data_IF_619364251592
#
_entry.id   IF_619364251592
#
_cell.length_a   1.000
_cell.length_b   1.000
_cell.length_c   1.000
_cell.angle_alpha   90.00
_cell.angle_beta   90.00
_cell.angle_gamma   90.00
#
_symmetry.space_group_name_H-M   'P 1'
#
loop_
_entity.id
_entity.type
_entity.pdbx_description
1 polymer ?
#
# COMPACT_ATOMS: atom_id res chain seq x y z
N UNK A 1 -18.78 -3.11 13.04
CA UNK A 1 -18.88 -2.54 12.34
C UNK A 1 -19.23 -3.93 10.60
N UNK A 2 -19.88 -4.00 10.14
CA UNK A 2 -20.48 -4.86 9.19
C UNK A 2 -19.02 -5.08 8.20
N UNK A 3 -18.30 -5.97 7.92
CA UNK A 3 -17.19 -6.14 7.31
C UNK A 3 -17.79 -4.88 5.67
N UNK A 4 -17.08 -4.35 5.09
CA UNK A 4 -17.16 -3.04 3.83
C UNK A 4 -17.11 -4.44 2.88
N UNK A 5 -17.86 -4.34 1.75
CA UNK A 5 -17.52 -4.79 0.56
C UNK A 5 -16.87 -4.60 -0.43
N UNK A 6 -16.54 -2.97 -0.22
CA UNK A 6 -15.56 -2.38 -1.30
C UNK A 6 -14.90 -0.85 -0.90
N UNK A 7 -13.99 -0.62 -0.06
CA UNK A 7 -13.39 0.51 0.46
C UNK A 7 -11.94 0.51 -0.49
N UNK A 8 -11.71 2.23 -0.44
CA UNK A 8 -10.72 2.59 -1.25
C UNK A 8 -9.88 3.56 -0.37
N UNK A 9 -8.52 3.57 -0.49
CA UNK A 9 -7.53 4.43 0.20
C UNK A 9 -6.12 4.70 -0.28
N UNK A 10 -5.92 5.35 -0.28
CA UNK A 10 -4.65 6.35 -0.36
C UNK A 10 -3.70 6.54 0.49
N UNK A 11 -2.10 7.16 0.37
CA UNK A 11 -1.33 8.58 1.11
C UNK A 11 -0.35 8.16 0.47
N UNK A 12 0.54 9.52 0.09
CA UNK A 12 1.86 9.54 0.60
C UNK A 12 2.68 10.02 1.65
N UNK A 13 3.74 9.20 1.87
CA UNK A 13 4.75 10.09 3.06
C UNK A 13 5.78 10.49 2.47
N UNK A 14 6.24 11.30 2.21
CA UNK A 14 7.57 11.85 1.62
C UNK A 14 8.63 10.86 2.78
N UNK A 15 9.93 11.08 1.25
CA UNK A 15 11.19 10.38 1.98
C UNK A 15 11.91 11.59 2.87
N UNK A 16 13.00 11.25 3.78
CA UNK A 16 13.95 11.83 4.50
C UNK A 16 14.70 12.85 2.71
N UNK A 17 14.78 14.15 3.74
CA UNK A 17 15.86 15.10 2.82
C UNK A 17 17.22 14.22 2.01
N UNK A 18 17.46 13.81 0.56
CA UNK A 18 18.43 13.37 0.18
C UNK A 18 17.92 12.21 -0.03
N UNK A 19 17.07 11.43 0.13
CA UNK A 19 16.87 10.11 -0.28
C UNK A 19 15.14 10.03 -1.42
N UNK A 20 15.52 8.70 -2.33
CA UNK A 20 14.66 8.20 -3.05
C UNK A 20 13.16 7.78 -2.58
N UNK A 21 13.04 7.75 -1.69
CA UNK A 21 12.00 6.17 -0.72
C UNK A 21 10.72 7.10 -0.49
N UNK A 22 9.96 8.15 -1.14
CA UNK A 22 8.80 8.46 -1.04
C UNK A 22 7.72 7.34 -1.51
N UNK A 23 6.82 6.78 -0.75
CA UNK A 23 5.76 5.74 -0.37
C UNK A 23 4.30 6.31 -0.56
N UNK A 24 4.07 5.70 -1.99
CA UNK A 24 2.27 6.44 -2.52
C UNK A 24 1.92 5.03 -2.43
N UNK A 25 1.24 4.30 -1.62
CA UNK A 25 0.20 2.96 -1.57
C UNK A 25 -1.00 2.99 -2.42
N UNK A 26 -1.81 2.53 -2.89
CA UNK A 26 -3.40 2.74 -3.49
C UNK A 26 -3.58 0.97 -2.83
N UNK A 27 -4.66 1.54 -2.12
CA UNK A 27 -5.46 -0.07 -1.74
C UNK A 27 -6.90 -0.35 -1.92
N UNK A 28 -7.22 -1.42 -2.27
CA UNK A 28 -8.72 -1.26 -1.97
C UNK A 28 -8.88 -3.08 -0.90
N UNK A 29 -9.64 -2.33 -0.07
CA UNK A 29 -10.36 -3.29 1.23
C UNK A 29 -11.85 -3.56 1.36
N UNK A 30 -11.87 -5.09 1.06
CA UNK A 30 -13.27 -5.85 0.77
C UNK A 30 -13.60 -7.21 1.06
N UNK A 31 -14.93 -7.56 1.27
CA UNK A 31 -14.90 -8.87 1.67
C UNK A 31 -14.42 -10.46 0.51
N UNK A 32 -13.77 -11.29 1.05
CA UNK A 32 -13.41 -12.64 0.03
C UNK A 32 -14.62 -12.60 -0.96
N UNK A 33 -15.82 -12.79 -0.35
CA UNK A 33 -17.26 -13.37 -1.43
C UNK A 33 -17.40 -11.91 -2.43
N UNK A 34 -16.90 -10.95 -2.23
CA UNK A 34 -17.51 -9.85 -2.68
C UNK A 34 -16.32 -9.30 -4.11
N UNK A 35 -16.20 -8.34 -4.46
CA UNK A 35 -15.40 -8.37 -5.67
C UNK A 35 -14.00 -7.58 -5.70
N UNK A 36 -13.53 -7.31 -4.23
CA UNK A 36 -12.34 -7.11 -4.00
C UNK A 36 -11.53 -8.86 -4.00
N UNK A 37 -12.21 -9.79 -3.15
CA UNK A 37 -12.07 -11.25 -3.62
C UNK A 37 -12.02 -12.07 -4.59
N UNK A 38 -12.86 -11.75 -5.70
CA UNK A 38 -12.85 -11.82 -6.70
C UNK A 38 -11.35 -11.29 -7.50
N UNK A 39 -11.07 -10.31 -7.63
CA UNK A 39 -10.15 -9.68 -8.07
C UNK A 39 -8.68 -10.25 -7.34
N UNK A 40 -9.09 -10.76 -6.32
CA UNK A 40 -7.70 -11.00 -5.45
C UNK A 40 -7.30 -12.37 -6.13
N UNK A 41 -8.53 -13.40 -6.00
CA UNK A 41 -8.32 -14.90 -6.74
C UNK A 41 -7.84 -14.80 -8.01
N UNK A 42 -8.38 -13.76 -8.70
CA UNK A 42 -7.97 -13.54 -10.40
C UNK A 42 -6.11 -13.29 -10.38
N UNK A 43 -5.83 -12.56 -9.65
CA UNK A 43 -4.64 -12.20 -9.79
C UNK A 43 -3.75 -13.08 -9.30
N UNK A 44 -4.08 -14.21 -8.57
CA UNK A 44 -3.12 -15.60 -8.43
C UNK A 44 -2.27 -15.85 -9.78
N UNK A 45 -2.02 -14.72 -10.04
CA UNK A 45 -0.55 -15.19 -11.24
C UNK A 45 -0.09 -14.32 -11.69
N UNK A 46 1.11 -14.69 -12.42
CA UNK A 46 2.05 -13.35 -12.75
C UNK A 46 2.08 -12.72 -13.89
N UNK A 47 2.81 -12.10 -13.82
CA UNK A 47 2.76 -10.86 -15.18
C UNK A 47 4.24 -10.60 -15.52
N UNK A 48 4.71 -10.34 -16.49
CA UNK A 48 6.23 -10.46 -16.41
C UNK A 48 6.32 -8.75 -16.48
N UNK A 49 7.17 -8.53 -15.97
CA UNK A 49 7.57 -7.70 -14.96
C UNK A 49 7.05 -6.95 -13.64
N UNK A 50 5.65 -7.34 -13.63
CA UNK A 50 4.65 -6.51 -12.39
C UNK A 50 4.64 -8.07 -11.68
N UNK A 51 5.55 -8.32 -10.67
CA UNK A 51 4.95 -9.39 -9.56
C UNK A 51 4.20 -8.88 -8.86
N UNK A 52 3.06 -10.03 -8.16
CA UNK A 52 2.20 -10.43 -7.51
C UNK A 52 2.77 -11.15 -6.45
N UNK A 53 2.31 -11.01 -4.88
CA UNK A 53 2.93 -11.74 -4.55
C UNK A 53 1.86 -11.34 -2.84
N UNK A 54 1.61 -12.25 -2.08
CA UNK A 54 1.03 -11.61 -0.82
C UNK A 54 2.15 -10.87 0.46
N UNK A 55 1.73 -10.30 0.95
CA UNK A 55 2.31 -9.78 1.68
C UNK A 55 2.58 -10.60 3.29
N UNK A 56 3.40 -10.73 3.74
CA UNK A 56 4.38 -11.56 4.49
C UNK A 56 5.12 -11.08 5.49
N UNK A 57 5.20 -11.25 7.19
CA UNK A 57 6.19 -11.04 8.13
C UNK A 57 7.51 -11.31 7.80
N UNK A 58 7.37 -12.72 7.24
CA UNK A 58 8.67 -13.85 7.25
C UNK A 58 8.30 -14.87 6.52
N UNK A 59 9.12 -16.17 6.25
CA UNK A 59 8.66 -17.53 5.74
C UNK A 59 7.52 -18.10 6.70
N UNK A 60 6.39 -18.39 6.25
CA UNK A 60 5.54 -19.13 7.12
C UNK A 60 4.64 -17.92 8.04
N UNK A 61 4.56 -16.77 7.96
CA UNK A 61 4.01 -15.68 8.45
C UNK A 61 3.34 -14.47 7.40
N UNK A 62 2.20 -15.41 7.03
CA UNK A 62 1.53 -14.40 6.24
C UNK A 62 0.65 -13.37 7.37
N UNK A 63 0.75 -12.16 6.58
CA UNK A 63 -0.40 -11.29 8.11
C UNK A 63 -1.81 -11.78 7.29
N UNK A 64 -2.83 -11.46 8.17
CA UNK A 64 -3.96 -11.11 8.51
C UNK A 64 -4.85 -9.57 7.94
N UNK A 65 -5.93 -9.12 7.54
CA UNK A 65 -6.03 -9.99 6.60
C UNK A 65 -5.29 -10.38 5.21
N UNK A 66 -5.97 -11.16 4.68
CA UNK A 66 -4.92 -11.38 2.78
C UNK A 66 -5.10 -10.02 2.73
N UNK A 67 -3.57 -10.23 2.26
CA UNK A 67 -2.91 -9.02 1.52
C UNK A 67 -2.05 -9.39 -0.06
N UNK A 68 -2.51 -8.59 -1.35
CA UNK A 68 -2.18 -8.78 -2.15
C UNK A 68 -1.65 -7.42 -2.66
N UNK A 69 0.07 -7.58 -2.77
CA UNK A 69 0.75 -6.53 -3.25
C UNK A 69 1.06 -6.46 -5.05
N UNK A 70 1.07 -5.47 -5.20
CA UNK A 70 1.53 -5.35 -6.93
C UNK A 70 1.96 -3.66 -6.90
N UNK A 71 2.98 -4.54 -7.76
CA UNK A 71 3.99 -3.22 -8.50
C UNK A 71 3.11 -2.09 -9.25
N UNK A 72 3.44 -0.94 -9.03
CA UNK A 72 3.42 -0.08 -10.31
C UNK A 72 3.82 0.68 -11.21
N UNK A 73 5.33 -0.40 -10.98
CA UNK A 73 6.46 0.49 -12.47
C UNK A 73 6.67 -1.12 -12.54
N UNK A 74 7.51 -1.12 -14.01
CA UNK A 74 7.82 -2.51 -13.84
C UNK A 74 8.98 -2.72 -13.85
N UNK A 75 9.02 -3.85 -12.99
CA UNK A 75 10.33 -4.26 -12.10
C UNK A 75 11.31 -4.72 -13.13
N UNK A 76 12.72 -4.24 -13.71
CA UNK A 76 13.77 -4.07 -14.86
C UNK A 76 14.72 -4.97 -14.08
N UNK A 77 15.07 -5.13 -12.88
CA UNK A 77 16.08 -5.89 -12.31
C UNK A 77 16.06 -6.72 -11.10
N UNK A 78 17.19 -7.61 -10.59
CA UNK A 78 16.74 -7.81 -8.90
C UNK A 78 16.79 -6.94 -8.24
N UNK A 79 17.65 -6.29 -8.36
CA UNK A 79 17.59 -5.42 -7.08
C UNK A 79 15.99 -4.31 -6.65
N UNK A 80 15.48 -4.22 -7.45
CA UNK A 80 14.12 -3.59 -7.47
C UNK A 80 13.06 -5.05 -7.26
N UNK A 81 13.12 -5.92 -7.44
CA UNK A 81 12.99 -7.40 -6.81
C UNK A 81 13.23 -7.81 -5.28
N UNK A 82 14.49 -7.18 -5.10
CA UNK A 82 14.82 -7.33 -3.29
C UNK A 82 14.23 -6.42 -2.76
N UNK A 83 14.19 -5.23 -3.37
CA UNK A 83 13.46 -4.01 -2.13
C UNK A 83 12.32 -4.38 -1.97
N UNK A 84 11.33 -4.61 -3.32
CA UNK A 84 9.84 -5.30 -3.03
C UNK A 84 9.32 -6.04 -2.42
N UNK A 85 10.15 -7.13 -2.51
CA UNK A 85 9.78 -8.67 -1.93
C UNK A 85 10.99 -8.66 -0.37
N UNK A 86 11.43 -7.43 -0.61
CA UNK A 86 11.76 -7.51 0.82
C UNK A 86 11.62 -6.77 2.16
N UNK A 87 12.06 -5.24 2.59
CA UNK A 87 12.02 -3.94 2.94
C UNK A 87 10.62 -3.64 2.80
N UNK A 88 10.13 -3.51 1.74
CA UNK A 88 8.55 -3.11 1.41
C UNK A 88 7.69 -3.76 2.33
N UNK A 89 7.74 -5.55 1.67
CA UNK A 89 7.08 -5.99 1.96
C UNK A 89 6.84 -6.40 3.40
N UNK A 90 8.07 -6.39 3.64
CA UNK A 90 8.02 -6.55 5.70
C UNK A 90 7.29 -5.35 6.13
N UNK A 91 7.50 -4.24 5.71
CA UNK A 91 7.12 -2.53 5.82
C UNK A 91 5.17 -2.91 5.47
N UNK A 92 4.76 -3.12 4.72
CA UNK A 92 3.42 -3.28 4.31
C UNK A 92 2.35 -4.64 4.84
N UNK A 93 3.40 -5.46 5.54
CA UNK A 93 2.59 -6.77 6.47
C UNK A 93 2.73 -6.01 7.85
N UNK A 94 4.04 -5.49 8.27
CA UNK A 94 3.78 -4.81 9.18
C UNK A 94 2.20 -3.90 9.78
N UNK A 95 2.25 -3.34 8.67
CA UNK A 95 1.35 -1.67 8.64
C UNK A 95 0.42 -3.03 8.80
N UNK A 96 -0.06 -3.46 8.19
CA UNK A 96 -1.35 -4.20 7.98
C UNK A 96 -1.85 -4.80 9.41
N UNK A 97 -0.71 -5.67 10.20
CA UNK A 97 -0.62 -6.30 11.00
C UNK A 97 -1.34 -5.15 12.21
N UNK A 98 -0.44 -3.90 12.89
CA UNK A 98 -0.54 -3.21 13.45
C UNK A 98 -1.70 -2.50 13.15
N UNK A 99 -2.59 -2.63 12.53
CA UNK A 99 -3.82 -1.99 11.89
C UNK A 99 -4.46 -3.00 12.67
N UNK A 100 -4.67 -4.13 12.97
CA UNK A 100 -5.34 -4.96 13.52
C UNK A 100 -5.52 -5.00 14.83
N UNK A 101 -3.80 -4.43 15.44
CA UNK A 101 -3.62 -4.15 16.88
C UNK A 101 -3.93 -3.36 17.48
N UNK A 102 -4.06 -2.49 16.83
CA UNK A 102 -4.69 -1.00 16.86
C UNK A 102 -5.82 -0.53 16.80
N UNK A 103 -6.76 -1.70 16.31
CA UNK A 103 -8.38 -2.02 15.81
C UNK A 103 -8.99 -1.18 14.54
N UNK A 104 -7.98 -0.51 14.08
CA UNK A 104 -8.79 0.01 12.22
C UNK A 104 -8.87 -1.20 10.97
N UNK A 105 -8.38 -2.09 11.84
CA UNK A 105 -9.07 -3.47 11.46
C UNK A 105 -9.88 -3.94 12.05
N UNK A 106 -10.59 -4.70 11.60
CA UNK A 106 -11.66 -5.25 12.94
C UNK A 106 -11.20 -6.64 13.24
N UNK A 107 -10.49 -7.58 14.52
CA UNK A 107 -10.34 -8.65 14.74
C UNK A 107 -11.32 -9.61 14.30
N UNK A 108 -12.49 -9.37 14.98
CA UNK A 108 -13.78 -10.25 14.48
C UNK A 108 -14.04 -10.21 12.98
N UNK A 109 -14.05 -11.48 12.06
CA UNK A 109 -14.19 -11.06 10.56
C UNK A 109 -12.98 -11.18 10.00
N UNK A 110 -11.60 -10.80 10.32
CA UNK A 110 -10.79 -10.48 9.57
C UNK A 110 -10.39 -11.14 8.63
N UNK A 111 -10.56 -12.69 8.70
CA UNK A 111 -10.24 -13.83 7.46
C UNK A 111 -11.51 -13.73 6.34
N UNK A 112 -12.52 -12.69 6.71
CA UNK A 112 -13.39 -12.52 6.01
C UNK A 112 -13.36 -11.25 4.70
N UNK A 113 -11.67 -11.08 4.91
CA UNK A 113 -11.39 -9.86 4.76
C UNK A 113 -10.46 -9.63 3.90
N UNK A 114 -9.63 -9.37 2.31
CA UNK A 114 -8.87 -9.22 1.66
C UNK A 114 -8.42 -7.59 1.52
N UNK A 115 -6.97 -7.69 1.35
CA UNK A 115 -6.58 -6.34 0.73
C UNK A 115 -5.52 -6.35 -0.51
N UNK A 116 -5.78 -5.47 -0.86
CA UNK A 116 -5.23 -5.29 -2.71
C UNK A 116 -4.20 -4.19 -2.48
N UNK A 117 -3.02 -3.98 -2.64
CA UNK A 117 -2.29 -2.90 -2.36
C UNK A 117 -1.37 -2.62 -3.24
N UNK A 118 -1.15 -1.55 -4.09
CA UNK A 118 -0.81 -0.88 -5.36
C UNK A 118 0.35 -0.43 -4.50
N UNK A 119 2.09 -1.05 -4.66
CA UNK A 119 2.86 -0.28 -4.09
C UNK A 119 3.92 0.58 -5.36
N UNK A 120 4.80 1.68 -4.96
CA UNK A 120 5.10 2.29 -5.79
C UNK A 120 6.94 2.14 -4.94
N UNK A 121 7.93 1.88 -5.80
CA UNK A 121 9.03 2.32 -5.45
C UNK A 121 9.88 3.01 -6.67
N UNK A 122 10.47 4.58 -6.19
CA UNK A 122 11.12 5.24 -6.88
C UNK A 122 12.10 4.28 -7.94
N UNK A 123 11.78 4.61 -9.50
CA UNK A 123 13.29 3.68 -10.07
C UNK A 123 14.61 3.87 -9.92
N UNK A 124 15.16 5.34 -8.93
CA UNK A 124 16.19 5.29 -8.41
C UNK A 124 16.71 4.51 -7.25
N UNK A 125 15.73 4.06 -6.51
CA UNK A 125 16.02 3.04 -5.17
C UNK A 125 17.41 2.11 -5.53
N UNK A 126 16.61 0.84 -6.22
CA UNK A 126 17.99 -0.11 -6.93
C UNK A 126 19.02 0.39 -7.22
N UNK A 127 19.22 1.99 -7.63
CA UNK A 127 20.80 2.35 -8.13
C UNK A 127 21.77 3.10 -6.96
N UNK A 128 20.94 3.48 -5.87
CA UNK A 128 21.44 3.84 -4.69
C UNK A 128 22.47 3.82 -4.20
N UNK A 129 23.45 3.97 -4.35
CA UNK A 129 24.61 3.33 -3.34
C UNK A 129 24.73 3.90 -1.94
N UNK A 130 23.81 4.80 -1.65
CA UNK A 130 23.35 5.36 -0.28
C UNK A 130 21.88 4.83 0.33
N UNK A 131 21.01 4.14 -0.81
CA UNK A 131 19.84 4.10 -0.08
C UNK A 131 19.82 3.76 1.38
N UNK A 132 18.65 4.52 1.99
CA UNK A 132 18.24 4.24 3.75
C UNK A 132 17.18 3.72 3.06
N UNK A 133 17.77 1.84 3.72
CA UNK A 133 16.55 1.11 3.61
C UNK A 133 15.65 1.36 4.96
N UNK A 134 16.17 1.66 6.12
CA UNK A 134 15.62 2.06 7.31
C UNK A 134 14.07 3.59 6.92
N UNK A 135 14.61 4.41 5.82
CA UNK A 135 13.70 5.28 5.91
C UNK A 135 13.10 4.70 4.67
N UNK A 136 13.10 3.81 3.72
CA UNK A 136 12.20 3.44 2.86
C UNK A 136 10.79 2.42 3.96
N UNK A 137 11.03 1.67 4.32
CA UNK A 137 11.08 0.91 5.50
C UNK A 137 10.00 1.66 6.20
N UNK A 138 9.75 2.97 6.48
CA UNK A 138 9.45 4.10 7.11
C UNK A 138 7.91 4.13 6.37
N UNK A 139 8.76 4.92 5.65
CA UNK A 139 7.35 5.96 4.60
C UNK A 139 6.30 4.72 3.71
N UNK A 140 7.22 2.93 3.48
CA UNK A 140 6.03 2.23 3.20
C UNK A 140 5.20 2.01 4.45
N UNK A 141 5.49 1.62 5.48
CA UNK A 141 4.83 1.25 6.67
C UNK A 141 3.76 2.38 6.84
N UNK A 142 4.28 3.39 7.27
CA UNK A 142 3.70 4.67 7.58
C UNK A 142 2.44 4.71 6.93
N UNK A 143 2.81 4.97 5.26
CA UNK A 143 1.55 5.49 4.03
C UNK A 143 0.70 4.12 3.77
N UNK A 144 0.81 2.65 4.08
CA UNK A 144 0.52 1.71 4.05
C UNK A 144 -0.56 2.04 5.31
N UNK A 145 0.29 2.19 6.32
CA UNK A 145 -1.19 2.40 8.03
C UNK A 145 -1.95 3.54 7.32
N UNK A 146 -1.47 4.84 6.94
CA UNK A 146 -2.61 5.72 6.69
C UNK A 146 -3.46 5.83 5.93
N UNK A 147 -3.25 4.65 4.58
CA UNK A 147 -4.01 4.44 3.42
C UNK A 147 -5.28 3.09 4.01
N UNK A 148 -4.61 2.46 5.07
CA UNK A 148 -5.72 1.44 5.68
C UNK A 148 -6.67 2.35 6.38
N UNK A 149 -5.81 2.98 7.52
CA UNK A 149 -7.03 4.17 8.11
C UNK A 149 -7.92 4.61 7.33
N UNK A 150 -7.67 5.68 6.14
CA UNK A 150 -8.44 6.22 5.21
C UNK A 150 -9.59 5.45 4.65
N UNK A 151 -8.73 4.46 4.40
CA UNK A 151 -9.60 3.26 3.73
C UNK A 151 -11.32 2.63 4.04
N UNK A 152 -10.81 2.55 5.65
CA UNK A 152 -11.77 2.14 6.70
C UNK A 152 -12.68 3.31 6.96
N UNK A 153 -11.89 4.78 6.95
CA UNK A 153 -13.06 5.73 7.18
C UNK A 153 -13.52 6.54 6.13
N UNK A 154 -13.36 6.29 4.97
CA UNK A 154 -13.48 7.06 3.46
C UNK A 154 -13.20 7.91 3.72
N UNK A 155 -12.34 8.41 3.88
CA UNK A 155 -11.49 10.10 3.82
C UNK A 155 -10.65 9.84 2.85
N UNK A 156 -10.05 11.03 2.28
CA UNK A 156 -11.16 12.19 2.62
C UNK A 156 -12.34 12.38 1.89
N UNK A 157 -13.49 13.12 2.52
CA UNK A 157 -14.91 12.81 2.45
C UNK A 157 -15.44 13.62 1.02
N UNK A 158 -16.01 13.72 1.12
CA UNK A 158 -16.73 14.19 -0.17
C UNK A 158 -16.91 15.74 -0.32
N UNK A 159 -17.24 16.09 1.15
CA UNK A 159 -17.80 17.21 1.53
C UNK A 159 -16.30 17.74 1.72
N UNK A 160 -15.17 17.12 2.42
CA UNK A 160 -13.69 17.85 2.67
C UNK A 160 -12.88 18.04 1.05
N UNK A 161 -13.64 17.27 0.14
CA UNK A 161 -12.97 17.66 -1.19
C UNK A 161 -13.55 18.80 -2.05
N UNK A 162 -14.66 18.73 -1.48
CA UNK A 162 -15.65 20.02 -1.93
C UNK A 162 -14.93 21.22 -1.80
N UNK A 163 -14.88 21.35 -0.17
CA UNK A 163 -14.26 22.78 0.56
C UNK A 163 -12.85 22.64 -0.32
N UNK A 164 -11.55 21.79 -0.13
CA UNK A 164 -10.81 22.02 -0.75
C UNK A 164 -10.33 22.10 -2.35
N UNK A 165 -11.34 22.05 -2.79
CA UNK A 165 -11.01 21.75 -4.57
C UNK A 165 -10.47 23.04 -5.02
N UNK A 166 -10.44 24.29 -4.28
CA UNK A 166 -9.27 25.49 -4.81
C UNK A 166 -8.31 25.76 -3.81
N UNK A 167 -8.05 25.26 -2.81
CA UNK A 167 -7.25 25.29 -1.84
C UNK A 167 -5.97 24.41 -1.83
N UNK A 168 -6.24 23.27 -1.92
CA UNK A 168 -5.04 22.04 -2.54
C UNK A 168 -5.13 22.05 -4.11
N UNK A 169 -3.41 21.70 -4.33
CA UNK A 169 -2.96 21.54 -5.46
C UNK A 169 -2.23 20.65 -5.53
N UNK A 170 -2.55 19.76 -6.89
CA UNK A 170 -1.99 18.67 -6.99
C UNK A 170 -0.25 18.50 -6.85
N UNK A 171 0.10 17.77 -6.60
CA UNK A 171 2.04 18.23 -6.29
C UNK A 171 2.77 18.10 -7.02
N UNK A 172 3.08 17.36 -8.12
CA UNK A 172 3.66 17.77 -9.96
C UNK A 172 3.07 18.74 -10.84
N UNK A 173 1.47 19.62 -10.43
CA UNK A 173 1.16 20.10 -11.16
C UNK A 173 1.25 21.97 -10.74
N UNK A 174 2.55 22.55 -11.49
CA UNK A 174 2.42 23.77 -11.26
C UNK A 174 1.13 24.35 -12.29
N UNK A 175 -0.31 25.26 -11.56
CA UNK A 175 -0.86 26.08 -12.26
C UNK A 175 -0.53 26.97 -12.88
N UNK A 176 0.79 27.06 -13.17
CA UNK A 176 1.58 28.47 -14.34
C UNK A 176 2.44 27.98 -15.59
N UNK A 177 2.43 26.41 -15.33
CA UNK A 177 3.25 25.47 -16.65
C UNK A 177 1.60 24.96 -17.72
#
# INVERSE_FOLDING_TARGET
MPNPLFRVGEATVFAKEGQFTDAMPEIVIGTVDGPAGHAFATMMGQTAGHTRMFAVRDCNQMVRPATMMVSKVTMKSSAYVDLFGGVVQAATADAVLDCVIEGVLPRDGINDLCILVMVWIDPRCPTDPNLDRADLYRTNYEATKIAIGRAMRNEPTIDELIENRHTVRHFMLDPLE
#
